data_IF_558674931530
#
_entry.id   IF_558674931530
#
_cell.length_a   1.000
_cell.length_b   1.000
_cell.length_c   1.000
_cell.angle_alpha   90.00
_cell.angle_beta   90.00
_cell.angle_gamma   90.00
#
_symmetry.space_group_name_H-M   'P 1'
#
loop_
_entity.id
_entity.type
_entity.pdbx_description
1 polymer ?
#
# COMPACT_ATOMS: atom_id res chain seq x y z
N UNK A 1 26.85 -22.49 3.63
CA UNK A 1 26.03 -22.15 2.18
C UNK A 1 27.37 -20.16 1.95
N UNK A 2 27.62 -20.59 0.67
CA UNK A 2 27.83 -19.03 -0.14
C UNK A 2 26.93 -18.21 0.09
N UNK A 3 27.22 -17.05 0.54
CA UNK A 3 26.26 -16.26 0.65
C UNK A 3 26.10 -15.42 -0.67
N UNK A 4 24.56 -15.67 -1.07
CA UNK A 4 24.53 -15.68 -2.17
C UNK A 4 23.56 -14.03 -2.26
N UNK A 5 24.08 -13.05 -3.60
CA UNK A 5 23.70 -12.04 -3.88
C UNK A 5 22.58 -11.43 -4.69
N UNK A 6 21.74 -11.15 -3.89
CA UNK A 6 20.74 -11.25 -4.77
C UNK A 6 20.27 -10.09 -5.76
N UNK A 7 19.93 -9.84 -6.84
CA UNK A 7 19.68 -8.43 -7.10
C UNK A 7 18.47 -7.61 -6.77
N UNK A 8 17.21 -7.64 -6.11
CA UNK A 8 16.95 -7.19 -4.79
C UNK A 8 16.84 -7.80 -3.14
N UNK A 9 16.76 -6.98 -2.43
CA UNK A 9 16.07 -7.43 -1.13
C UNK A 9 14.98 -6.40 -0.59
N UNK A 10 14.19 -6.59 0.07
CA UNK A 10 13.32 -5.40 0.34
C UNK A 10 14.24 -5.18 1.84
N UNK A 11 14.20 -3.45 1.82
CA UNK A 11 14.65 -3.18 3.20
C UNK A 11 13.53 -3.19 3.92
N UNK A 12 13.45 -4.27 4.85
CA UNK A 12 12.06 -4.35 6.10
C UNK A 12 13.83 -4.51 7.58
N UNK A 13 12.99 -3.65 8.52
CA UNK A 13 13.63 -3.28 9.78
C UNK A 13 12.76 -3.99 10.74
N UNK A 14 12.90 -3.23 12.21
CA UNK A 14 12.44 -3.19 13.13
C UNK A 14 10.76 -2.21 12.95
N UNK A 15 11.14 -1.21 12.78
CA UNK A 15 9.90 -0.33 12.39
C UNK A 15 8.65 -1.14 11.67
N UNK A 16 9.14 -2.00 10.25
CA UNK A 16 8.39 -2.94 9.83
C UNK A 16 7.21 -3.87 10.59
N UNK A 17 7.80 -4.63 11.22
CA UNK A 17 7.70 -5.70 12.38
C UNK A 17 6.61 -4.57 13.28
N UNK A 18 7.22 -4.16 14.21
CA UNK A 18 6.13 -3.19 15.28
C UNK A 18 5.20 -2.46 14.67
N UNK A 19 5.23 -2.07 13.14
CA UNK A 19 4.06 -1.49 12.55
C UNK A 19 2.75 -2.75 12.55
N UNK A 20 2.84 -4.05 11.75
CA UNK A 20 1.98 -5.42 11.81
C UNK A 20 2.12 -5.81 13.47
N UNK A 21 3.02 -5.84 14.36
CA UNK A 21 2.26 -5.95 15.64
C UNK A 21 1.46 -4.79 16.14
N UNK A 22 1.42 -3.56 16.32
CA UNK A 22 0.29 -2.54 16.87
C UNK A 22 -1.02 -2.93 15.77
N UNK A 23 -1.09 -3.33 14.39
CA UNK A 23 -2.06 -4.20 13.64
C UNK A 23 -3.07 -4.72 14.56
N UNK A 24 -2.43 -6.28 14.59
CA UNK A 24 -2.86 -7.26 14.78
C UNK A 24 -2.94 -7.25 16.13
N UNK A 25 -2.38 -6.53 16.80
CA UNK A 25 -2.95 -6.03 18.25
C UNK A 25 -4.35 -5.08 18.68
N UNK A 26 -4.13 -4.59 17.41
CA UNK A 26 -5.62 -3.57 17.81
C UNK A 26 -6.70 -4.67 17.25
N UNK A 27 -6.38 -5.67 16.89
CA UNK A 27 -8.03 -6.51 16.25
C UNK A 27 -8.26 -5.64 14.89
N UNK A 28 -8.11 -4.68 14.53
CA UNK A 28 -8.61 -4.61 12.58
C UNK A 28 -7.31 -4.55 12.41
N UNK A 29 -7.76 -5.92 11.57
CA UNK A 29 -7.00 -6.34 10.01
C UNK A 29 -6.80 -6.16 8.93
N UNK A 30 -7.63 -5.77 8.35
CA UNK A 30 -8.27 -5.49 7.25
C UNK A 30 -8.61 -4.20 6.81
N UNK A 31 -9.21 -3.00 6.22
CA UNK A 31 -9.43 -1.65 5.58
C UNK A 31 -9.56 -1.22 6.86
N UNK A 32 -9.03 -0.06 7.48
CA UNK A 32 -9.56 0.79 8.57
C UNK A 32 -8.35 1.75 8.39
N UNK A 33 -8.11 2.26 9.91
CA UNK A 33 -7.07 3.39 10.27
C UNK A 33 -6.09 3.71 9.36
N UNK A 34 -5.37 2.49 9.16
CA UNK A 34 -3.87 2.75 8.70
C UNK A 34 -3.75 3.00 7.05
N UNK A 35 -5.42 2.42 6.03
CA UNK A 35 -5.29 2.94 4.88
C UNK A 35 -5.51 4.49 4.86
N UNK A 36 -6.58 4.64 5.50
CA UNK A 36 -6.69 6.33 5.81
C UNK A 36 -5.62 7.05 6.00
N UNK A 37 -4.80 6.88 6.92
CA UNK A 37 -3.06 7.25 7.49
C UNK A 37 -2.67 7.60 6.03
N UNK A 38 -2.28 6.17 5.82
CA UNK A 38 -1.86 6.10 4.17
C UNK A 38 -2.14 6.95 3.44
N UNK A 39 -3.44 6.94 3.11
CA UNK A 39 -3.74 7.66 1.98
C UNK A 39 -3.73 9.13 2.31
N UNK A 40 -4.01 9.94 3.50
CA UNK A 40 -3.23 11.15 3.85
C UNK A 40 -1.86 11.30 3.77
N UNK A 41 -1.09 10.49 4.22
CA UNK A 41 0.72 10.87 4.17
C UNK A 41 1.06 11.02 2.49
N UNK A 42 0.20 10.11 1.79
CA UNK A 42 0.95 10.10 0.36
C UNK A 42 0.48 11.57 -0.10
N UNK A 43 -1.35 12.11 0.16
CA UNK A 43 -1.84 13.27 -0.10
C UNK A 43 -0.73 14.77 0.15
N UNK A 44 -0.15 14.58 1.40
CA UNK A 44 0.88 15.36 2.07
C UNK A 44 1.74 15.34 1.47
N UNK A 45 2.50 14.31 0.94
CA UNK A 45 3.83 13.60 0.36
C UNK A 45 4.01 14.27 -0.75
N UNK A 46 2.90 14.09 -1.63
CA UNK A 46 2.78 14.57 -3.14
C UNK A 46 1.65 15.58 -3.82
N UNK A 47 1.30 16.56 -2.52
CA UNK A 47 0.44 17.77 -3.16
C UNK A 47 -0.77 17.31 -3.86
N UNK A 48 -1.18 16.27 -3.84
CA UNK A 48 -2.52 15.64 -4.41
C UNK A 48 -3.67 16.14 -3.89
N UNK A 49 -4.71 16.12 -4.08
CA UNK A 49 -6.01 16.38 -2.91
C UNK A 49 -6.75 15.06 -2.73
N UNK A 50 -6.72 14.14 -3.47
CA UNK A 50 -7.57 12.81 -2.68
C UNK A 50 -6.01 11.43 -3.13
N UNK A 51 -6.24 10.71 -2.54
CA UNK A 51 -5.76 9.60 -2.79
C UNK A 51 -6.43 8.14 -2.07
N UNK A 52 -5.93 6.98 -3.09
CA UNK A 52 -7.11 5.86 -2.45
C UNK A 52 -6.03 4.68 -2.53
N UNK A 53 -6.22 4.30 -1.28
CA UNK A 53 -5.36 3.15 -1.25
C UNK A 53 -6.18 1.56 -1.75
N UNK A 54 -5.27 0.99 -2.54
CA UNK A 54 -5.82 -0.33 -3.64
C UNK A 54 -5.02 -1.49 -3.14
N UNK A 55 -4.78 -2.89 -3.37
CA UNK A 55 -4.40 -4.27 -3.44
C UNK A 55 -3.01 -3.85 -4.02
N UNK A 56 -3.03 -3.62 -5.15
CA UNK A 56 -2.04 -3.52 -6.14
C UNK A 56 -1.78 -2.14 -6.81
N UNK A 57 -1.03 -1.85 -7.99
CA UNK A 57 -1.11 -0.92 -8.93
C UNK A 57 -1.47 -1.46 -10.16
N UNK A 58 -1.96 -2.56 -10.10
CA UNK A 58 -2.86 -3.44 -12.00
C UNK A 58 -4.04 -3.20 -10.76
N UNK A 59 -4.52 -3.57 -9.95
CA UNK A 59 -6.14 -2.63 -9.41
C UNK A 59 -6.31 -1.29 -9.72
N UNK A 60 -5.41 -0.39 -9.72
CA UNK A 60 -5.56 1.30 -9.90
C UNK A 60 -5.47 1.52 -10.91
N UNK A 61 -4.72 0.77 -11.64
CA UNK A 61 -4.65 1.03 -13.41
C UNK A 61 -6.43 0.24 -13.85
N UNK A 62 -6.25 -0.97 -13.39
CA UNK A 62 -8.28 -1.64 -13.75
C UNK A 62 -9.28 -0.45 -13.29
N UNK A 63 -8.98 0.02 -12.19
CA UNK A 63 -10.45 0.83 -11.83
C UNK A 63 -10.41 2.04 -12.44
N UNK A 64 -9.26 2.81 -12.86
CA UNK A 64 -8.91 4.19 -13.42
C UNK A 64 -9.49 3.88 -14.92
N UNK A 65 -9.10 2.51 -16.01
CA UNK A 65 -9.52 2.51 -16.88
C UNK A 65 -11.01 2.11 -16.79
N UNK A 66 -11.49 1.56 -15.94
CA UNK A 66 -13.01 1.85 -16.05
C UNK A 66 -13.83 2.71 -15.85
N UNK A 67 -13.17 3.65 -15.08
CA UNK A 67 -14.21 5.17 -14.25
C UNK A 67 -14.07 5.49 -15.63
N UNK A 68 -12.41 5.78 -16.29
CA UNK A 68 -12.61 6.71 -17.49
C UNK A 68 -13.25 5.74 -18.45
N UNK A 69 -13.33 5.02 -18.60
CA UNK A 69 -14.84 4.20 -19.11
C UNK A 69 -14.06 3.25 -20.65
N UNK A 70 -12.90 3.56 -20.62
CA UNK A 70 -11.90 2.79 -21.50
C UNK A 70 -12.11 1.08 -21.44
N UNK A 71 -12.96 0.62 -20.26
CA UNK A 71 -13.09 -0.67 -19.83
C UNK A 71 -14.78 -1.07 -20.02
N UNK A 72 -14.84 -0.98 -21.72
CA UNK A 72 -16.24 -1.71 -21.93
C UNK A 72 -16.36 -3.04 -22.04
N UNK A 73 -17.18 -3.78 -21.58
CA UNK A 73 -17.66 -5.18 -21.92
C UNK A 73 -18.45 -4.89 -23.18
#
# INVERSE_FOLDING_TARGET
>A
MSNFLPFSKPAIGDEEVKAVENVLRSGWITTGPQNHQLEDDFCKRYGCKHAIALSSATAGMHVVLMAIGYWSW
#
